data_IF_265194920353
#
_entry.id   IF_265194920353
#
_cell.length_a   1.000
_cell.length_b   1.000
_cell.length_c   1.000
_cell.angle_alpha   90.00
_cell.angle_beta   90.00
_cell.angle_gamma   90.00
#
_symmetry.space_group_name_H-M   'P 1'
#
loop_
_entity.id
_entity.type
_entity.pdbx_description
1 polymer ?
#
# COMPACT_ATOMS: atom_id res chain seq x y z
N UNK A 1 -1.48 20.34 25.28
CA UNK A 1 -1.24 18.69 24.13
C UNK A 1 -2.76 19.35 23.81
N UNK A 2 -2.67 18.00 22.49
CA UNK A 2 -4.41 17.53 22.22
C UNK A 2 -4.08 16.01 21.46
N UNK A 3 -5.37 15.75 21.59
CA UNK A 3 -6.01 14.37 20.92
C UNK A 3 -6.38 14.47 19.94
N UNK A 4 -5.95 12.97 19.12
CA UNK A 4 -6.93 12.74 17.77
C UNK A 4 -7.33 11.29 17.97
N UNK A 5 -8.66 11.27 17.27
CA UNK A 5 -9.08 10.13 16.79
C UNK A 5 -8.71 9.73 15.26
N UNK A 6 -7.26 9.06 15.33
CA UNK A 6 -6.57 8.60 13.86
C UNK A 6 -7.49 7.84 12.94
N UNK A 7 -8.27 7.16 13.53
CA UNK A 7 -9.34 6.06 12.44
C UNK A 7 -10.00 6.92 12.31
N UNK A 8 -11.07 7.91 12.57
CA UNK A 8 -11.82 8.88 12.18
C UNK A 8 -11.62 9.97 11.57
N UNK A 9 -10.63 10.46 11.69
CA UNK A 9 -9.99 11.67 10.67
C UNK A 9 -9.55 10.79 9.15
N UNK A 10 -8.94 9.38 9.17
CA UNK A 10 -8.39 9.35 8.06
C UNK A 10 -9.94 8.30 7.03
N UNK A 11 -10.90 8.01 7.65
CA UNK A 11 -12.02 7.89 6.99
C UNK A 11 -12.79 8.99 6.56
N UNK A 12 -13.09 9.76 7.99
CA UNK A 12 -13.74 11.17 6.89
C UNK A 12 -13.55 11.75 6.19
N UNK A 13 -11.98 12.00 6.06
CA UNK A 13 -10.89 12.47 5.14
C UNK A 13 -11.22 12.26 3.69
N UNK A 14 -11.36 11.07 3.44
CA UNK A 14 -11.13 10.43 2.18
C UNK A 14 -9.96 9.73 1.58
N UNK A 15 -8.89 9.48 3.16
CA UNK A 15 -7.24 9.05 2.49
C UNK A 15 -7.77 7.30 2.73
N UNK A 16 -8.80 6.79 3.26
CA UNK A 16 -9.14 5.46 3.38
C UNK A 16 -9.56 4.95 1.96
N UNK A 17 -10.11 5.64 1.61
CA UNK A 17 -10.94 5.79 -0.32
C UNK A 17 -9.48 5.53 -0.82
N UNK A 18 -8.67 6.50 -0.48
CA UNK A 18 -7.91 6.54 -1.73
C UNK A 18 -6.58 5.19 -1.82
N UNK A 19 -6.39 4.71 -0.46
CA UNK A 19 -5.47 3.67 -0.39
C UNK A 19 -6.67 2.68 -0.60
N UNK A 20 -7.54 2.24 -0.47
CA UNK A 20 -8.10 0.92 -1.05
C UNK A 20 -8.47 1.19 -2.57
N UNK A 21 -8.69 2.35 -3.37
CA UNK A 21 -8.89 2.64 -4.47
C UNK A 21 -7.15 1.81 -5.64
N UNK A 22 -6.29 2.65 -5.01
CA UNK A 22 -5.25 2.16 -4.81
C UNK A 22 -4.52 0.50 -4.96
N UNK A 23 -4.89 -0.18 -3.88
CA UNK A 23 -5.08 -1.01 -3.14
C UNK A 23 -6.13 -2.18 -4.46
N UNK A 24 -7.21 -1.64 -4.70
CA UNK A 24 -7.76 -2.69 -5.70
C UNK A 24 -6.75 -2.83 -6.93
N UNK A 25 -6.57 -1.93 -7.75
CA UNK A 25 -6.06 -1.72 -8.78
C UNK A 25 -4.13 -2.39 -8.55
N UNK A 26 -3.92 -2.24 -7.34
CA UNK A 26 -2.67 -3.23 -7.46
C UNK A 26 -3.13 -4.69 -7.18
N UNK A 27 -3.72 -5.41 -6.59
CA UNK A 27 -4.68 -6.46 -6.49
C UNK A 27 -4.92 -7.15 -7.38
N UNK A 28 -5.90 -6.01 -8.70
CA UNK A 28 -5.94 -6.31 -10.24
C UNK A 28 -4.72 -6.79 -10.46
N UNK A 29 -4.13 -6.21 -10.55
CA UNK A 29 -2.89 -6.47 -11.82
C UNK A 29 -1.78 -7.53 -10.81
N UNK A 30 -1.88 -7.50 -9.53
CA UNK A 30 -0.57 -9.07 -9.00
C UNK A 30 -1.82 -10.64 -9.65
N UNK A 31 -3.63 -10.47 -9.45
CA UNK A 31 -4.04 -11.08 -10.53
C UNK A 31 -3.92 -11.78 -11.82
N UNK A 32 -3.74 -10.62 -12.49
CA UNK A 32 -3.41 -10.70 -14.24
C UNK A 32 -1.78 -11.53 -14.23
N UNK A 33 -1.32 -10.71 -13.22
CA UNK A 33 -0.11 -11.57 -12.89
C UNK A 33 0.27 -13.06 -13.21
N UNK A 34 -0.87 -13.33 -12.01
CA UNK A 34 -0.66 -14.78 -11.86
C UNK A 34 -1.61 -15.75 -12.87
N UNK A 35 -2.45 -15.18 -13.63
CA UNK A 35 -3.04 -15.25 -14.96
C UNK A 35 -2.38 -15.48 -15.94
N UNK A 36 -1.46 -14.81 -16.54
CA UNK A 36 -0.65 -14.73 -17.17
C UNK A 36 0.57 -15.31 -17.15
N UNK A 37 1.28 -15.78 -15.41
CA UNK A 37 1.99 -17.60 -15.26
C UNK A 37 1.30 -18.22 -15.66
N UNK A 38 0.14 -18.60 -14.90
CA UNK A 38 -0.89 -19.93 -15.13
C UNK A 38 -1.18 -20.53 -16.96
N UNK A 39 -0.42 -19.66 -17.77
CA UNK A 39 -0.91 -19.88 -18.93
C UNK A 39 0.74 -20.27 -19.14
N UNK A 40 1.94 -19.58 -19.23
CA UNK A 40 3.00 -19.96 -19.42
C UNK A 40 3.37 -22.07 -18.57
N UNK A 41 2.36 -22.00 -17.93
CA UNK A 41 2.89 -23.50 -17.13
C UNK A 41 2.52 -25.07 -18.01
N UNK A 42 1.99 -23.98 -19.32
CA UNK A 42 1.28 -25.27 -20.49
C UNK A 42 2.89 -25.85 -21.01
N UNK A 43 3.73 -24.83 -21.00
CA UNK A 43 5.08 -25.24 -21.89
C UNK A 43 5.95 -26.20 -20.43
N UNK A 44 5.81 -26.51 -19.16
CA UNK A 44 6.18 -27.26 -18.31
C UNK A 44 5.96 -28.55 -18.17
N UNK A 45 7.12 -29.26 -17.82
CA UNK A 45 6.68 -30.87 -17.32
C UNK A 45 5.61 -31.18 -16.02
N UNK A 46 4.64 -31.58 -16.45
CA UNK A 46 3.77 -32.01 -15.27
C UNK A 46 4.40 -32.07 -14.04
N UNK A 47 5.31 -32.65 -13.43
CA UNK A 47 5.45 -32.86 -11.96
C UNK A 47 6.28 -31.44 -11.95
N UNK A 48 6.67 -30.16 -12.44
CA UNK A 48 7.54 -29.04 -12.02
C UNK A 48 5.80 -27.92 -12.28
N UNK A 49 4.99 -28.37 -12.70
CA UNK A 49 3.42 -27.02 -12.88
C UNK A 49 2.99 -26.75 -11.19
N UNK A 50 3.03 -27.81 -9.65
CA UNK A 50 2.64 -27.35 -9.02
C UNK A 50 3.42 -27.31 -8.49
N UNK A 51 5.01 -27.03 -8.07
CA UNK A 51 5.83 -26.50 -7.86
C UNK A 51 6.50 -24.74 -7.73
N UNK A 52 5.92 -24.70 -9.82
CA UNK A 52 5.75 -23.33 -10.01
C UNK A 52 4.73 -22.40 -9.86
N UNK A 53 3.53 -22.60 -9.51
CA UNK A 53 2.35 -22.63 -8.58
C UNK A 53 2.23 -22.06 -7.62
N UNK A 54 2.78 -22.87 -6.79
CA UNK A 54 2.77 -22.59 -5.51
C UNK A 54 4.25 -21.88 -5.09
N UNK A 55 5.24 -21.34 -5.63
CA UNK A 55 6.63 -20.04 -5.79
C UNK A 55 5.44 -19.01 -6.80
N UNK A 56 5.03 -18.96 -7.45
CA UNK A 56 4.31 -17.31 -7.68
C UNK A 56 3.58 -17.23 -6.80
N UNK A 57 2.67 -18.00 -6.61
CA UNK A 57 1.69 -17.57 -4.92
C UNK A 57 2.26 -17.15 -3.91
N UNK A 58 3.36 -17.63 -3.65
CA UNK A 58 3.87 -17.29 -2.53
C UNK A 58 4.85 -15.38 -2.63
N UNK A 59 5.28 -15.32 -4.17
CA UNK A 59 6.20 -14.19 -4.57
C UNK A 59 4.68 -12.96 -4.64
N UNK A 60 3.48 -13.19 -5.14
CA UNK A 60 2.14 -12.35 -5.31
C UNK A 60 1.78 -12.11 -3.65
N UNK A 61 1.56 -12.91 -3.00
CA UNK A 61 1.71 -12.60 -1.50
C UNK A 61 2.30 -12.39 -0.44
N UNK A 62 3.60 -12.46 -0.86
CA UNK A 62 4.88 -11.59 -0.93
C UNK A 62 4.86 -9.72 -1.17
N UNK A 63 4.61 -9.64 -2.77
CA UNK A 63 4.13 -8.70 -2.96
C UNK A 63 2.77 -8.20 -2.89
N UNK A 64 1.69 -8.52 -2.64
CA UNK A 64 0.51 -8.26 -1.75
C UNK A 64 0.76 -7.41 -0.54
N UNK A 65 1.44 -8.10 0.28
CA UNK A 65 1.75 -7.70 1.76
C UNK A 65 2.77 -6.59 1.87
N UNK A 66 3.65 -6.19 0.90
CA UNK A 66 4.76 -4.74 0.74
C UNK A 66 3.74 -3.89 0.36
N UNK A 67 2.85 -4.43 -0.41
CA UNK A 67 1.91 -2.82 -1.22
C UNK A 67 1.13 -2.38 -0.21
N UNK A 68 0.23 -3.71 0.85
CA UNK A 68 -0.58 -3.11 1.29
C UNK A 68 0.54 -2.12 2.73
N UNK A 69 1.68 -2.43 3.41
CA UNK A 69 2.41 -1.88 4.31
C UNK A 69 2.59 -0.50 3.56
N UNK A 70 3.38 -0.40 2.52
CA UNK A 70 3.58 0.70 1.55
C UNK A 70 2.51 1.62 1.36
N UNK A 71 1.14 1.29 0.65
CA UNK A 71 0.07 2.32 0.98
C UNK A 71 -0.41 3.04 2.39
N UNK A 72 -0.33 2.25 3.22
CA UNK A 72 -0.02 2.56 4.72
C UNK A 72 0.55 3.45 5.27
N UNK A 73 1.76 3.55 4.90
CA UNK A 73 2.90 4.35 5.05
C UNK A 73 2.68 5.94 4.24
N UNK A 74 1.77 5.92 3.06
CA UNK A 74 2.16 6.30 2.57
C UNK A 74 1.15 7.64 3.25
N UNK A 75 -0.38 6.81 3.58
CA UNK A 75 -1.55 7.40 4.13
C UNK A 75 -0.73 7.86 5.58
N UNK A 76 -0.39 7.39 6.31
CA UNK A 76 0.40 7.73 7.66
C UNK A 76 1.11 8.83 7.51
N UNK A 77 2.21 9.46 6.32
CA UNK A 77 2.69 10.20 6.23
C UNK A 77 2.30 11.45 5.77
N UNK A 78 0.66 11.21 5.17
CA UNK A 78 -0.09 12.41 4.93
C UNK A 78 -0.78 13.15 6.40
N UNK A 79 -1.18 12.25 6.91
CA UNK A 79 -1.57 12.44 8.75
C UNK A 79 -0.58 13.42 9.23
N UNK A 80 0.53 12.52 9.30
CA UNK A 80 1.84 13.36 10.08
C UNK A 80 1.68 14.59 10.01
N UNK A 81 1.93 15.02 8.63
CA UNK A 81 2.29 15.86 7.77
C UNK A 81 1.59 17.31 8.24
N UNK A 82 0.06 17.15 8.41
CA UNK A 82 -1.30 17.33 8.22
C UNK A 82 -0.89 17.98 10.34
N UNK A 83 -0.87 17.27 10.91
CA UNK A 83 -0.25 17.32 12.17
C UNK A 83 0.41 18.08 12.53
N UNK A 84 1.63 17.90 12.09
CA UNK A 84 2.94 18.67 12.26
C UNK A 84 2.80 20.20 11.93
N UNK A 85 2.02 20.70 11.11
CA UNK A 85 1.77 21.72 10.36
C UNK A 85 0.28 22.27 11.31
N UNK A 86 -0.67 21.44 11.70
CA UNK A 86 -1.41 21.99 12.28
C UNK A 86 -0.79 22.42 14.15
N UNK A 87 0.13 21.62 14.40
CA UNK A 87 1.13 21.48 15.96
C UNK A 87 1.47 22.68 15.72
N UNK A 88 2.18 23.63 14.80
CA UNK A 88 3.29 24.30 14.37
C UNK A 88 2.58 25.73 14.56
N UNK A 89 1.48 25.68 13.63
CA UNK A 89 0.12 26.79 13.32
C UNK A 89 -0.38 27.46 14.67
N UNK A 90 -1.18 25.95 15.77
CA UNK A 90 -1.44 26.48 16.84
C UNK A 90 -0.71 26.61 18.08
N UNK A 91 0.71 26.78 17.93
CA UNK A 91 2.16 26.15 19.04
C UNK A 91 1.28 25.47 19.97
N UNK A 92 0.80 24.01 19.28
CA UNK A 92 0.44 22.82 20.18
C UNK A 92 2.06 21.77 20.60
N UNK A 93 2.16 21.69 21.37
CA UNK A 93 3.36 21.11 22.10
C UNK A 93 3.02 19.33 21.57
N UNK A 94 2.27 18.76 21.84
CA UNK A 94 1.96 17.61 21.22
C UNK A 94 0.31 17.36 20.81
N UNK A 95 0.38 16.34 19.77
CA UNK A 95 -1.07 15.73 19.91
C UNK A 95 -0.61 13.97 19.77
N UNK A 96 -1.60 14.10 20.34
CA UNK A 96 -1.46 12.07 21.04
C UNK A 96 -2.65 11.73 20.10
N UNK A 97 -2.77 10.09 19.82
CA UNK A 97 -3.67 9.21 19.49
C UNK A 97 -4.67 9.64 20.56
N UNK A 98 -5.73 8.82 20.37
CA UNK A 98 -7.05 9.68 21.68
C UNK A 98 -7.32 8.11 22.18
N UNK A 99 -6.81 6.86 21.33
CA UNK A 99 -6.98 5.85 22.44
C UNK A 99 -5.32 5.93 23.31
N UNK A 100 -5.03 6.59 23.71
CA UNK A 100 -3.82 6.69 24.68
C UNK A 100 -4.27 7.71 25.85
N UNK A 101 -5.71 7.88 25.83
CA UNK A 101 -6.10 8.31 27.17
C UNK A 101 -7.50 7.52 27.38
N UNK A 102 -8.06 7.16 28.17
CA UNK A 102 -9.07 7.19 29.23
C UNK A 102 -10.63 7.74 29.23
N UNK A 103 -10.30 9.61 29.18
CA UNK A 103 -11.17 10.40 28.83
C UNK A 103 -10.37 11.49 27.93
N UNK A 104 -11.08 12.38 27.78
CA UNK A 104 -10.54 13.52 27.06
C UNK A 104 -11.64 14.98 26.75
N UNK A 105 -11.31 15.88 27.53
CA UNK A 105 -12.18 16.69 27.37
C UNK A 105 -12.87 17.46 25.77
N UNK A 106 -13.59 17.68 25.43
CA UNK A 106 -13.84 17.60 23.71
C UNK A 106 -12.76 19.30 22.91
N UNK A 107 -12.75 19.74 23.69
CA UNK A 107 -11.63 20.68 23.52
C UNK A 107 -10.36 20.91 23.57
N UNK A 108 -9.70 19.48 23.81
CA UNK A 108 -8.58 18.97 23.35
C UNK A 108 -9.00 17.81 22.30
N UNK A 109 -9.70 18.20 21.93
CA UNK A 109 -10.15 16.95 20.80
C UNK A 109 -9.84 17.77 19.02
N UNK A 110 -8.79 17.70 18.43
CA UNK A 110 -8.52 18.08 17.03
C UNK A 110 -9.06 17.16 15.71
N UNK A 111 -9.49 16.73 16.15
CA UNK A 111 -9.97 15.06 14.91
C UNK A 111 -10.79 16.21 13.85
N UNK A 112 -11.78 17.05 13.97
CA UNK A 112 -12.59 17.43 12.85
C UNK A 112 -11.85 18.67 12.50
N UNK A 113 -11.02 19.59 13.31
CA UNK A 113 -9.85 20.35 12.32
C UNK A 113 -9.11 19.48 11.48
N UNK A 114 -8.31 18.44 11.95
CA UNK A 114 -7.52 17.88 11.18
C UNK A 114 -7.69 16.54 9.75
N UNK A 115 -9.65 16.14 10.22
CA UNK A 115 -10.07 15.94 9.05
C UNK A 115 -10.20 16.45 7.80
N UNK A 116 -10.71 18.37 8.33
CA UNK A 116 -10.99 19.09 7.42
C UNK A 116 -9.77 19.38 6.33
N UNK A 117 -8.27 19.65 7.17
CA UNK A 117 -6.99 19.98 6.18
C UNK A 117 -6.57 18.73 5.33
N UNK A 118 -7.38 17.42 5.99
CA UNK A 118 -6.73 16.28 5.24
C UNK A 118 -7.82 15.94 3.73
N UNK A 119 -9.06 16.49 4.04
CA UNK A 119 -9.74 16.28 2.68
C UNK A 119 -9.66 17.02 1.78
N UNK A 120 -8.57 17.47 1.58
CA UNK A 120 -8.07 18.47 0.33
C UNK A 120 -6.90 17.62 -0.25
N UNK A 121 -6.38 16.52 0.57
CA UNK A 121 -4.73 15.74 0.45
C UNK A 121 -4.98 14.88 -0.63
N UNK A 122 -4.24 15.13 -1.95
CA UNK A 122 -4.19 13.51 -2.20
C UNK A 122 -2.49 13.22 -2.36
N UNK A 123 -2.92 11.85 -1.90
CA UNK A 123 -1.95 11.23 -1.47
C UNK A 123 -1.04 10.46 -2.97
N UNK A 124 -0.06 10.24 -3.17
CA UNK A 124 1.07 9.74 -4.05
C UNK A 124 1.25 8.28 -3.97
N UNK A 125 0.98 7.31 -4.07
CA UNK A 125 1.05 6.03 -3.39
C UNK A 125 2.27 5.51 -4.74
N UNK A 126 2.64 6.06 -5.51
CA UNK A 126 3.63 5.46 -6.29
C UNK A 126 2.45 4.32 -7.87
N UNK A 127 3.71 3.97 -8.40
CA UNK A 127 3.36 3.15 -9.63
C UNK A 127 2.77 1.95 -9.11
N UNK A 128 1.78 1.25 -9.99
CA UNK A 128 1.05 -0.10 -9.28
C UNK A 128 2.16 -0.87 -9.78
N UNK A 129 2.91 -2.27 -9.22
CA UNK A 129 3.83 -3.13 -9.97
C UNK A 129 3.51 -3.47 -11.51
N UNK A 130 4.49 -3.69 -11.78
CA UNK A 130 3.68 -4.16 -13.61
C UNK A 130 4.43 -5.72 -13.23
N UNK A 131 3.90 -6.69 -13.25
CA UNK A 131 4.18 -8.06 -13.66
C UNK A 131 4.74 -8.45 -15.41
N UNK A 132 5.79 -9.07 -15.05
CA UNK A 132 6.56 -9.70 -16.57
C UNK A 132 6.62 -11.14 -15.93
N UNK A 133 6.50 -11.99 -17.09
CA UNK A 133 7.01 -13.49 -16.94
C UNK A 133 9.25 -13.01 -17.15
N UNK A 134 9.57 -13.93 -16.56
CA UNK A 134 10.71 -14.49 -17.19
C UNK A 134 10.59 -15.34 -17.56
N UNK A 135 11.10 -14.80 -19.01
CA UNK A 135 11.67 -15.46 -20.20
C UNK A 135 12.65 -16.06 -19.51
N UNK A 136 12.96 -17.87 -19.71
CA UNK A 136 14.02 -17.89 -19.55
C UNK A 136 14.71 -17.71 -21.13
N UNK A 137 15.87 -17.15 -21.02
CA UNK A 137 16.84 -16.85 -21.98
C UNK A 137 17.17 -18.47 -22.60
N UNK A 138 16.89 -18.86 -23.63
CA UNK A 138 17.63 -19.99 -24.67
C UNK A 138 19.15 -19.97 -24.06
N UNK A 139 19.67 -21.18 -24.20
CA UNK A 139 21.38 -21.21 -24.48
C UNK A 139 20.97 -20.59 -25.45
N UNK A 140 22.37 -19.94 -25.95
CA UNK A 140 22.88 -18.97 -26.99
C UNK A 140 23.97 -20.27 -27.59
N UNK A 141 23.52 -21.02 -28.43
CA UNK A 141 24.22 -22.37 -28.98
C UNK A 141 25.27 -21.42 -29.76
N UNK A 142 26.52 -21.50 -29.53
CA UNK A 142 27.41 -21.03 -30.18
C UNK A 142 27.99 -22.17 -30.87
N UNK A 143 27.03 -22.27 -32.67
CA UNK A 143 27.67 -22.77 -32.82
C UNK A 143 28.78 -22.42 -33.88
N UNK A 144 29.72 -22.73 -33.41
CA UNK A 144 31.13 -22.53 -34.46
C UNK A 144 31.10 -23.21 -35.58
N UNK A 145 30.86 -22.45 -36.72
CA UNK A 145 31.18 -22.57 -38.23
C UNK A 145 32.91 -22.86 -38.60
N UNK A 146 33.13 -23.89 -39.00
CA UNK A 146 34.53 -23.90 -39.64
C UNK A 146 34.75 -22.96 -40.43
#
# INVERSE_FOLDING_TARGET
MKFINVEKALVESGLVQQEQAHLKAVNENLHKGLQLAEKSYANLPADKVEAARQADKNVIAQQWKAQQNAARVVVMKALKTASDTYRSEKKIAVIMPMQAAVSVAPELDVTADLTQKLKTAKVDFGKVPEITLKTAKEPTVKTGSK
#
